data_IF_959474371155
#
_entry.id   IF_959474371155
#
_cell.length_a   1.000
_cell.length_b   1.000
_cell.length_c   1.000
_cell.angle_alpha   90.00
_cell.angle_beta   90.00
_cell.angle_gamma   90.00
#
_symmetry.space_group_name_H-M   'P 1'
#
loop_
_entity.id
_entity.type
_entity.pdbx_description
1 polymer ?
#
# COMPACT_ATOMS: atom_id res chain seq x y z
N UNK A 1 2.51 -7.94 -11.33
CA UNK A 1 3.29 -9.11 -11.46
C UNK A 1 3.75 -9.30 -12.72
N UNK A 2 2.49 -10.35 -13.71
CA UNK A 2 2.62 -10.52 -14.90
C UNK A 2 3.19 -9.30 -15.75
N UNK A 3 2.28 -8.69 -15.32
CA UNK A 3 2.35 -7.20 -16.48
C UNK A 3 3.54 -6.11 -16.38
N UNK A 4 4.54 -6.34 -15.78
CA UNK A 4 5.28 -5.74 -16.30
C UNK A 4 6.35 -6.54 -16.96
N UNK A 5 6.25 -8.17 -16.35
CA UNK A 5 6.96 -9.28 -17.06
C UNK A 5 6.41 -9.24 -19.02
N UNK A 6 5.14 -9.68 -19.09
CA UNK A 6 4.44 -9.25 -20.19
C UNK A 6 4.58 -8.17 -21.10
N UNK A 7 5.16 -6.66 -20.20
CA UNK A 7 5.19 -5.97 -21.31
C UNK A 7 6.78 -5.66 -21.72
N UNK A 8 7.32 -6.96 -21.36
CA UNK A 8 8.87 -6.88 -21.73
C UNK A 8 9.76 -5.87 -21.55
N UNK A 9 9.45 -5.65 -20.00
CA UNK A 9 10.58 -4.35 -18.94
C UNK A 9 11.56 -5.13 -18.01
N UNK A 10 11.07 -6.65 -18.18
CA UNK A 10 12.30 -7.07 -17.42
C UNK A 10 11.78 -9.12 -16.73
N UNK A 11 12.65 -9.64 -17.34
CA UNK A 11 12.84 -11.28 -16.84
C UNK A 11 12.39 -11.07 -15.23
N UNK A 12 12.85 -10.23 -14.19
CA UNK A 12 13.41 -10.25 -12.88
C UNK A 12 12.30 -9.10 -12.66
N UNK A 13 11.30 -9.45 -12.49
CA UNK A 13 10.58 -8.62 -11.30
C UNK A 13 10.26 -8.91 -10.01
N UNK A 14 9.93 -7.63 -9.38
CA UNK A 14 10.02 -8.25 -8.20
C UNK A 14 9.20 -7.44 -7.37
N UNK A 15 8.09 -7.81 -6.13
CA UNK A 15 7.17 -6.97 -5.80
C UNK A 15 7.65 -6.42 -4.17
N UNK A 16 7.31 -5.58 -3.95
CA UNK A 16 7.74 -5.23 -2.00
C UNK A 16 6.25 -4.50 -2.12
N UNK A 17 5.33 -5.86 -0.95
CA UNK A 17 4.00 -5.80 -0.65
C UNK A 17 4.01 -5.43 0.66
N UNK A 18 4.85 -5.09 1.51
CA UNK A 18 5.05 -4.62 2.79
C UNK A 18 3.92 -4.03 3.57
N UNK A 19 3.21 -3.19 2.84
CA UNK A 19 2.06 -2.65 3.64
C UNK A 19 2.72 -1.58 4.77
N UNK A 20 4.33 -0.94 3.86
CA UNK A 20 4.89 0.07 4.62
C UNK A 20 3.93 1.42 5.19
N UNK A 21 2.72 1.98 4.71
CA UNK A 21 2.37 3.20 4.67
C UNK A 21 1.19 2.86 6.26
N UNK A 22 1.28 1.54 6.63
CA UNK A 22 0.41 1.06 7.81
C UNK A 22 1.14 0.21 8.69
N UNK A 23 0.49 0.61 10.35
CA UNK A 23 1.24 0.04 11.63
C UNK A 23 3.05 0.56 11.62
N UNK A 24 3.17 -0.73 12.58
CA UNK A 24 5.03 -0.56 12.89
C UNK A 24 5.99 -0.72 12.01
N UNK A 25 6.79 0.26 11.57
CA UNK A 25 7.79 0.31 10.44
C UNK A 25 9.19 0.37 11.68
N UNK A 26 9.58 0.40 12.66
CA UNK A 26 10.39 0.44 13.78
C UNK A 26 11.88 -0.48 13.76
N UNK A 27 11.07 -1.57 13.22
CA UNK A 27 11.97 -3.00 13.26
C UNK A 27 12.72 -3.23 12.27
N UNK A 28 12.54 -2.50 11.01
CA UNK A 28 12.23 -3.09 9.50
C UNK A 28 14.15 -3.02 9.19
N UNK A 29 15.16 -2.58 9.97
CA UNK A 29 16.43 -2.86 9.90
C UNK A 29 16.69 -4.13 10.87
N UNK A 30 15.49 -5.03 11.37
CA UNK A 30 16.30 -5.35 12.48
C UNK A 30 15.74 -7.29 12.64
N UNK A 31 14.52 -7.47 12.09
CA UNK A 31 13.25 -8.72 11.70
C UNK A 31 12.39 -8.72 11.57
N UNK A 32 11.76 -7.42 11.25
CA UNK A 32 10.57 -7.33 10.41
C UNK A 32 9.84 -8.14 11.59
N UNK A 33 9.47 -8.35 12.60
CA UNK A 33 8.21 -8.88 13.25
C UNK A 33 7.09 -8.41 13.38
N UNK A 34 7.08 -6.98 13.71
CA UNK A 34 5.79 -6.46 13.04
C UNK A 34 4.87 -6.25 12.09
N UNK A 35 6.05 -6.24 10.69
CA UNK A 35 5.41 -6.60 9.62
C UNK A 35 4.91 -7.77 9.14
N UNK A 36 5.45 -8.89 9.70
CA UNK A 36 5.28 -9.98 9.86
C UNK A 36 3.07 -10.43 10.33
N UNK A 37 3.39 -9.74 11.76
CA UNK A 37 2.65 -10.11 12.31
C UNK A 37 1.36 -8.91 11.64
N UNK A 38 1.38 -7.46 11.00
CA UNK A 38 0.76 -6.71 10.29
C UNK A 38 0.18 -7.47 9.04
N UNK A 39 0.96 -8.53 8.22
CA UNK A 39 0.15 -9.48 7.42
C UNK A 39 -0.99 -10.12 7.51
N UNK A 40 -0.21 -10.73 8.70
CA UNK A 40 -1.92 -11.76 9.37
C UNK A 40 -2.91 -11.41 9.74
N UNK A 41 -2.70 -9.72 10.56
CA UNK A 41 -4.06 -9.23 11.00
C UNK A 41 -4.62 -8.42 9.76
N UNK A 42 -4.09 -8.22 8.76
CA UNK A 42 -4.40 -8.10 7.27
C UNK A 42 -5.23 -8.81 6.54
N UNK A 43 -4.62 -9.89 6.29
CA UNK A 43 -5.07 -10.75 5.25
C UNK A 43 -5.15 -12.52 5.75
N UNK A 44 -5.61 -12.48 7.22
CA UNK A 44 -5.80 -13.86 7.88
C UNK A 44 -6.95 -14.24 7.81
N UNK A 45 -7.58 -13.79 7.41
CA UNK A 45 -9.22 -14.52 7.01
C UNK A 45 -8.89 -15.06 5.35
N UNK A 46 -7.95 -15.37 4.92
CA UNK A 46 -7.66 -15.63 3.71
C UNK A 46 -6.57 -16.79 3.91
N UNK A 47 -6.65 -18.07 4.31
CA UNK A 47 -5.54 -19.01 4.34
C UNK A 47 -4.60 -19.22 3.55
N UNK A 48 -3.44 -18.90 4.30
CA UNK A 48 -2.35 -19.00 3.41
C UNK A 48 -1.94 -17.91 3.00
N UNK A 49 -2.28 -17.01 2.10
CA UNK A 49 -2.23 -15.76 2.01
C UNK A 49 -1.04 -15.01 2.77
N UNK A 50 -1.12 -14.57 3.88
CA UNK A 50 -0.19 -13.83 4.78
C UNK A 50 1.56 -14.44 3.78
N UNK A 51 1.49 -15.80 4.31
CA UNK A 51 2.82 -16.39 4.26
C UNK A 51 3.13 -16.46 2.80
N UNK A 52 2.32 -16.52 2.11
CA UNK A 52 2.74 -16.07 0.22
C UNK A 52 3.22 -14.55 0.36
N UNK A 53 2.36 -14.15 1.06
CA UNK A 53 2.83 -13.03 0.62
C UNK A 53 4.37 -12.45 1.21
N UNK A 54 4.55 -13.21 2.56
CA UNK A 54 6.13 -12.56 2.98
C UNK A 54 7.12 -13.33 2.31
N UNK A 55 7.01 -14.98 1.72
CA UNK A 55 7.50 -15.29 1.07
C UNK A 55 8.17 -14.41 -0.17
N UNK A 56 6.98 -13.85 -0.84
CA UNK A 56 7.68 -13.05 -1.79
C UNK A 56 8.17 -12.03 -1.49
N UNK A 57 7.61 -11.38 -0.34
CA UNK A 57 8.62 -9.77 0.29
C UNK A 57 9.80 -10.40 0.72
N UNK A 58 10.18 -11.69 1.09
CA UNK A 58 12.18 -12.59 1.36
C UNK A 58 12.63 -12.26 0.23
N UNK A 59 11.80 -12.65 -0.48
CA UNK A 59 12.16 -13.11 -2.30
C UNK A 59 13.18 -11.92 -2.35
N UNK A 60 11.72 -10.89 -2.65
CA UNK A 60 12.11 -9.16 -2.79
C UNK A 60 13.57 -8.56 -2.40
N UNK A 61 13.10 -8.65 -1.32
CA UNK A 61 14.34 -8.63 -0.13
C UNK A 61 15.77 -9.00 -0.55
N UNK A 62 15.92 -10.09 -0.68
CA UNK A 62 17.17 -10.99 -0.82
C UNK A 62 17.99 -10.50 -2.55
N UNK A 63 16.99 -10.38 -3.59
CA UNK A 63 17.41 -9.69 -4.67
C UNK A 63 17.65 -7.89 -4.45
N UNK A 64 17.21 -7.68 -3.99
CA UNK A 64 17.41 -5.90 -3.25
C UNK A 64 19.38 -6.32 -2.87
N UNK A 65 19.48 -6.96 -2.00
CA UNK A 65 20.45 -7.10 -1.14
C UNK A 65 21.71 -7.76 -2.34
N UNK A 66 21.37 -8.41 -3.13
CA UNK A 66 22.40 -9.40 -4.22
C UNK A 66 22.56 -7.97 -5.44
N UNK A 67 21.63 -7.43 -6.08
CA UNK A 67 21.76 -5.79 -6.64
C UNK A 67 22.67 -4.89 -5.99
N UNK A 68 22.49 -4.96 -4.45
CA UNK A 68 23.77 -4.15 -3.70
C UNK A 68 25.29 -4.47 -4.30
N UNK A 69 25.45 -5.96 -4.38
CA UNK A 69 27.08 -6.54 -4.56
C UNK A 69 27.08 -6.57 -6.03
N UNK A 70 26.11 -7.07 -6.97
CA UNK A 70 26.15 -7.25 -8.62
C UNK A 70 26.32 -5.93 -9.09
N UNK A 71 25.72 -5.01 -8.29
CA UNK A 71 25.45 -3.47 -9.35
C UNK A 71 24.60 -3.35 -10.31
N UNK A 72 23.72 -4.55 -10.26
CA UNK A 72 22.41 -5.01 -11.19
C UNK A 72 21.31 -3.34 -11.06
N UNK A 73 21.42 -3.14 -12.07
CA UNK A 73 20.02 -1.43 -12.07
C UNK A 73 18.56 -2.33 -11.58
N UNK A 74 18.62 -1.76 -10.31
CA UNK A 74 17.25 -1.47 -9.80
C UNK A 74 16.45 -0.35 -10.39
N UNK A 75 15.00 -0.51 -10.93
CA UNK A 75 13.97 0.21 -11.38
C UNK A 75 12.67 -0.16 -10.54
N UNK A 76 12.20 1.11 -10.11
CA UNK A 76 11.03 1.42 -9.28
C UNK A 76 10.17 1.59 -9.69
N UNK A 77 8.54 1.14 -9.63
CA UNK A 77 7.80 1.76 -10.44
C UNK A 77 6.50 2.26 -9.02
N UNK A 78 6.29 3.25 -9.11
CA UNK A 78 5.35 4.42 -7.93
C UNK A 78 3.75 5.01 -9.32
N UNK A 79 3.24 5.12 -8.25
CA UNK A 79 2.27 6.29 -8.20
C UNK A 79 2.48 6.67 -7.09
N UNK A 80 2.92 8.11 -7.39
CA UNK A 80 3.53 9.23 -6.39
C UNK A 80 2.10 9.24 -5.31
N UNK A 81 1.47 9.24 -5.34
CA UNK A 81 -0.08 9.43 -4.58
C UNK A 81 -0.77 8.03 -3.73
N UNK A 82 0.21 7.39 -4.26
CA UNK A 82 0.12 6.08 -3.52
C UNK A 82 1.27 5.85 -2.30
N UNK A 83 0.09 5.70 -0.80
CA UNK A 83 1.31 6.26 0.27
C UNK A 83 2.00 4.78 0.40
N UNK A 84 1.49 3.50 0.38
CA UNK A 84 2.69 2.40 0.31
C UNK A 84 3.45 2.24 -0.36
N UNK A 85 3.20 2.28 -1.92
CA UNK A 85 4.35 2.50 -3.25
C UNK A 85 5.15 3.72 -3.12
N UNK A 86 4.95 4.90 -2.30
CA UNK A 86 6.14 6.12 -2.06
C UNK A 86 6.93 5.72 -0.71
N UNK A 87 5.99 5.09 0.09
CA UNK A 87 6.98 4.51 1.31
C UNK A 87 7.74 3.04 0.67
N UNK A 88 7.52 2.03 0.14
CA UNK A 88 8.19 1.37 -0.98
C UNK A 88 9.53 1.89 -1.52
N UNK A 89 9.49 3.10 -2.09
CA UNK A 89 10.69 3.86 -2.85
C UNK A 89 11.93 4.33 -1.56
N UNK A 90 11.37 5.06 -0.75
CA UNK A 90 11.99 5.60 0.15
C UNK A 90 12.87 4.02 0.86
N UNK A 91 12.21 3.41 1.42
CA UNK A 91 12.63 2.06 2.09
C UNK A 91 13.93 1.39 1.22
N UNK A 92 13.36 1.33 -0.10
CA UNK A 92 14.26 0.36 -0.84
C UNK A 92 15.93 1.67 -1.37
N UNK A 93 15.66 2.83 -1.26
CA UNK A 93 16.40 4.17 -0.98
C UNK A 93 17.44 3.98 0.07
N UNK A 94 16.69 3.72 0.85
CA UNK A 94 17.45 3.14 2.33
C UNK A 94 18.11 2.34 2.46
N UNK A 95 17.77 0.98 2.20
CA UNK A 95 18.17 -0.45 2.27
C UNK A 95 19.80 -0.52 1.19
N UNK A 96 19.73 0.54 0.02
CA UNK A 96 20.59 0.64 -0.67
C UNK A 96 21.38 2.12 -0.77
N UNK A 97 21.39 2.90 0.29
CA UNK A 97 22.13 4.19 0.63
C UNK A 97 23.60 4.27 0.15
N UNK A 98 24.20 3.54 0.84
CA UNK A 98 25.52 3.36 0.94
C UNK A 98 26.08 2.52 -0.75
N UNK A 99 25.10 1.45 -1.29
CA UNK A 99 25.42 0.90 -2.60
C UNK A 99 25.97 1.71 -3.65
N UNK A 100 26.40 0.95 -4.57
CA UNK A 100 26.65 2.12 -6.02
C UNK A 100 25.84 1.54 -7.18
N UNK A 101 25.08 0.39 -7.18
CA UNK A 101 23.79 0.02 -7.91
C UNK A 101 22.82 0.93 -8.33
N UNK A 102 22.71 1.44 -9.45
CA UNK A 102 22.03 2.62 -10.10
C UNK A 102 20.31 2.34 -9.88
N UNK A 103 19.66 3.26 -8.96
CA UNK A 103 18.20 3.42 -9.15
C UNK A 103 18.05 4.36 -10.29
N UNK A 104 16.89 3.62 -10.73
CA UNK A 104 15.90 4.44 -11.33
C UNK A 104 14.19 4.22 -11.20
N UNK A 105 13.54 5.24 -11.10
CA UNK A 105 11.80 5.43 -11.09
C UNK A 105 10.76 5.69 -11.94
N UNK A 106 10.08 4.46 -12.35
CA UNK A 106 8.90 5.15 -13.37
C UNK A 106 8.13 5.76 -12.22
N UNK A 107 7.57 6.90 -12.53
CA UNK A 107 6.60 7.24 -11.58
C UNK A 107 5.72 7.60 -12.85
N UNK A 108 4.51 6.68 -12.68
CA UNK A 108 3.18 6.65 -13.02
C UNK A 108 2.21 8.00 -13.45
N UNK A 109 2.26 8.21 -14.17
CA UNK A 109 1.35 9.58 -14.04
C UNK A 109 -0.34 9.52 -13.23
N UNK A 110 -0.52 10.21 -12.37
CA UNK A 110 -1.95 10.07 -11.89
C UNK A 110 -2.87 10.01 -12.33
N UNK A 111 -3.14 10.98 -13.82
CA UNK A 111 -4.32 11.05 -14.66
C UNK A 111 -3.80 10.90 -16.02
N UNK A 112 -4.32 9.95 -17.16
CA UNK A 112 -3.76 10.14 -18.20
C UNK A 112 -5.49 10.32 -19.37
N UNK A 113 -5.03 11.60 -20.23
CA UNK A 113 -6.19 11.83 -21.46
C UNK A 113 -6.45 10.88 -22.39
N UNK A 114 -7.49 10.40 -22.67
CA UNK A 114 -7.62 9.51 -23.89
C UNK A 114 -8.74 10.15 -24.76
N UNK A 115 -9.03 9.97 -26.13
CA UNK A 115 -9.91 10.55 -26.45
C UNK A 115 -10.70 10.66 -26.17
N UNK A 116 -11.40 10.10 -25.23
CA UNK A 116 -13.19 9.80 -24.52
C UNK A 116 -13.12 9.64 -23.34
N UNK A 117 -11.67 9.87 -22.56
CA UNK A 117 -12.11 9.68 -21.15
C UNK A 117 -10.80 10.43 -20.25
N UNK A 118 -10.89 10.18 -18.88
CA UNK A 118 -9.60 10.44 -18.19
C UNK A 118 -9.63 9.19 -17.09
N UNK A 119 -8.46 8.22 -17.66
CA UNK A 119 -7.96 7.58 -16.50
C UNK A 119 -7.03 7.90 -15.40
N UNK A 120 -7.44 7.18 -14.22
CA UNK A 120 -6.87 8.01 -13.13
C UNK A 120 -6.68 6.54 -12.56
N UNK A 121 -5.20 6.54 -12.30
CA UNK A 121 -4.41 5.32 -11.25
C UNK A 121 -4.20 5.59 -10.30
N UNK A 122 -4.50 4.68 -8.87
CA UNK A 122 -4.39 4.96 -7.49
C UNK A 122 -3.31 4.07 -7.38
N UNK A 123 -2.72 3.41 -7.85
CA UNK A 123 -1.40 2.24 -7.74
C UNK A 123 -1.27 1.94 -9.13
N UNK A 124 0.07 1.17 -9.21
CA UNK A 124 0.49 0.22 -9.87
C UNK A 124 -0.16 -0.67 -10.39
N UNK A 125 -0.88 -1.39 -9.23
CA UNK A 125 -1.77 -2.46 -9.63
C UNK A 125 -3.12 -2.10 -10.18
N UNK A 126 -3.68 -0.94 -10.59
CA UNK A 126 -4.20 -0.87 -11.58
C UNK A 126 -4.07 -0.51 -13.08
N UNK A 127 -3.03 -0.42 -13.23
CA UNK A 127 -2.62 -0.42 -14.60
C UNK A 127 -2.50 -1.86 -15.46
N UNK A 128 -3.00 -1.85 -16.47
CA UNK A 128 -2.93 -3.39 -17.35
C UNK A 128 -1.75 -3.44 -17.77
N UNK A 129 -1.31 -4.85 -17.56
CA UNK A 129 -0.32 -5.63 -17.95
C UNK A 129 0.26 -5.09 -19.45
N UNK A 130 -0.27 -4.90 -20.38
CA UNK A 130 0.11 -4.63 -21.34
C UNK A 130 0.40 -3.05 -21.61
N UNK A 131 0.02 -1.87 -20.51
CA UNK A 131 0.64 -0.80 -20.66
C UNK A 131 1.45 -0.25 -20.03
N UNK A 132 2.17 -1.12 -19.26
CA UNK A 132 3.46 -1.04 -18.73
C UNK A 132 4.55 -0.17 -19.24
N UNK A 133 4.80 -1.09 -20.98
CA UNK A 133 6.03 -0.42 -21.61
C UNK A 133 5.49 0.74 -22.19
N UNK A 134 4.30 1.49 -22.04
CA UNK A 134 4.68 3.15 -22.39
C UNK A 134 4.58 3.50 -21.02
N UNK A 135 4.87 3.65 -19.90
CA UNK A 135 4.86 4.44 -18.70
C UNK A 135 7.00 4.50 -18.82
N UNK A 136 7.34 3.57 -19.46
CA UNK A 136 8.85 3.76 -19.09
C UNK A 136 9.67 5.07 -20.07
N UNK A 137 8.99 5.60 -20.46
CA UNK A 137 9.28 7.21 -20.75
C UNK A 137 9.39 7.96 -19.67
N UNK A 138 8.62 7.76 -19.10
CA UNK A 138 8.58 8.73 -17.53
C UNK A 138 9.38 8.34 -16.11
N UNK A 139 10.61 6.97 -16.95
CA UNK A 139 11.55 6.65 -16.10
C UNK A 139 12.81 7.64 -15.64
N UNK A 140 13.29 8.06 -14.66
CA UNK A 140 14.13 8.70 -14.16
C UNK A 140 15.31 8.29 -13.29
N UNK A 141 16.38 8.73 -13.25
CA UNK A 141 17.37 8.03 -12.55
C UNK A 141 17.18 8.97 -11.27
N UNK A 142 17.72 8.18 -10.31
CA UNK A 142 17.68 8.34 -8.90
C UNK A 142 19.10 8.79 -8.73
N UNK A 143 19.84 10.19 -8.37
CA UNK A 143 20.79 10.60 -8.10
C UNK A 143 21.67 10.54 -6.74
N UNK A 144 22.62 10.09 -6.66
CA UNK A 144 22.86 10.03 -5.19
C UNK A 144 22.57 10.97 -4.07
N UNK A 145 22.08 12.14 -4.69
CA UNK A 145 21.80 13.58 -3.25
C UNK A 145 20.29 12.83 -3.15
N UNK A 146 19.39 12.57 -4.11
CA UNK A 146 17.89 12.28 -3.93
C UNK A 146 17.98 10.77 -3.72
N UNK A 147 18.87 10.03 -3.63
CA UNK A 147 18.58 8.47 -2.67
C UNK A 147 19.13 8.55 -0.73
N UNK A 148 19.90 9.93 -0.51
CA UNK A 148 20.53 10.01 0.25
C UNK A 148 19.05 10.88 0.91
N UNK A 149 18.28 11.65 0.31
CA UNK A 149 17.16 12.24 0.76
C UNK A 149 15.99 11.55 1.20
N UNK A 150 15.97 10.61 0.39
CA UNK A 150 15.02 9.53 0.58
C UNK A 150 15.12 8.45 1.26
N UNK A 151 16.42 7.92 1.76
CA UNK A 151 16.99 7.30 2.79
C UNK A 151 16.38 8.54 4.11
N UNK A 152 17.00 9.07 4.43
CA UNK A 152 16.59 10.09 5.21
C UNK A 152 15.32 10.46 5.68
N UNK A 153 14.37 10.30 5.02
CA UNK A 153 12.97 10.66 4.70
C UNK A 153 12.33 9.35 5.46
N UNK A 154 12.61 8.24 4.79
CA UNK A 154 12.39 6.73 5.32
C UNK A 154 12.99 6.79 7.00
N UNK A 155 13.89 7.04 7.33
CA UNK A 155 14.42 7.15 8.74
C UNK A 155 13.77 8.00 9.64
N UNK A 156 13.39 9.13 9.25
CA UNK A 156 12.51 9.99 9.98
C UNK A 156 11.31 9.01 10.33
N UNK A 157 10.29 8.61 9.12
CA UNK A 157 9.19 8.01 9.09
C UNK A 157 9.21 6.54 10.17
N UNK A 158 10.30 6.26 10.31
CA UNK A 158 10.54 4.96 11.12
C UNK A 158 10.85 5.26 12.71
N UNK A 159 11.84 6.44 12.88
CA UNK A 159 11.71 6.89 13.68
C UNK A 159 10.11 7.33 14.62
N UNK A 160 9.06 8.39 14.01
CA UNK A 160 8.18 8.33 14.47
C UNK A 160 7.39 7.43 14.24
N UNK A 161 7.39 6.77 13.72
CA UNK A 161 6.60 5.63 13.63
C UNK A 161 5.11 5.40 14.07
N UNK A 162 4.66 6.25 13.55
CA UNK A 162 2.94 6.80 13.42
C UNK A 162 2.49 5.55 12.72
N UNK A 163 0.99 4.98 13.09
CA UNK A 163 0.26 4.25 12.96
C UNK A 163 0.29 4.19 11.28
N UNK A 164 -0.19 4.99 10.47
CA UNK A 164 -0.74 5.19 9.43
C UNK A 164 0.09 6.55 8.66
N UNK A 165 0.78 6.25 7.39
CA UNK A 165 1.14 7.35 6.68
C UNK A 165 0.31 7.47 5.25
N UNK A 166 0.25 8.77 5.29
CA UNK A 166 -0.81 9.45 3.97
C UNK A 166 -0.02 10.21 3.26
N UNK A 167 -0.68 10.37 1.95
CA UNK A 167 -0.01 11.44 1.07
C UNK A 167 -0.43 12.80 1.09
N UNK A 168 -0.59 13.71 1.61
CA UNK A 168 -0.90 15.08 1.50
C UNK A 168 -0.01 16.60 0.64
N UNK A 169 -0.98 16.53 0.06
CA UNK A 169 -0.04 17.70 -1.32
C UNK A 169 1.39 17.03 -1.49
N UNK A 170 1.53 15.56 -1.85
CA UNK A 170 2.84 15.41 -2.26
C UNK A 170 3.74 14.94 -1.44
N UNK A 171 3.53 14.94 -0.17
CA UNK A 171 4.51 15.33 1.12
C UNK A 171 3.60 13.73 1.68
N UNK A 172 4.29 12.53 2.28
CA UNK A 172 3.92 11.28 2.99
C UNK A 172 4.09 11.56 4.36
N UNK A 173 3.26 11.77 5.16
CA UNK A 173 2.98 12.06 6.66
C UNK A 173 2.56 11.11 7.35
N UNK A 174 2.83 11.12 8.69
CA UNK A 174 2.50 10.19 9.95
C UNK A 174 1.38 10.47 10.49
N UNK A 175 0.22 10.28 10.54
CA UNK A 175 -1.30 10.04 11.07
C UNK A 175 -1.72 9.50 11.98
N UNK A 176 -2.73 9.91 13.17
CA UNK A 176 -3.21 8.62 13.65
C UNK A 176 -4.18 7.40 12.75
N UNK A 177 -4.43 6.41 13.52
CA UNK A 177 -4.89 5.73 12.94
C UNK A 177 -6.26 5.24 12.47
N UNK A 178 -7.33 6.56 13.08
CA UNK A 178 -8.80 7.09 12.85
C UNK A 178 -8.92 8.24 12.07
N UNK A 179 -7.67 8.26 11.08
CA UNK A 179 -7.76 9.44 10.53
C UNK A 179 -8.32 9.17 9.02
N UNK A 180 -9.05 8.49 8.98
CA UNK A 180 -9.92 8.14 8.01
C UNK A 180 -11.77 7.84 8.23
N UNK A 181 -11.50 7.60 9.76
CA UNK A 181 -12.79 6.91 10.17
C UNK A 181 -13.73 7.68 9.69
N UNK A 182 -13.75 9.48 9.57
CA UNK A 182 -14.50 10.38 9.44
C UNK A 182 -15.47 10.01 8.09
N UNK A 183 -14.42 9.81 7.43
CA UNK A 183 -14.90 9.28 6.01
C UNK A 183 -15.93 7.84 6.03
N UNK A 184 -15.26 6.82 6.97
CA UNK A 184 -16.40 5.84 7.39
C UNK A 184 -17.53 6.24 7.33
N UNK A 185 -18.01 6.77 8.64
CA UNK A 185 -18.61 7.36 9.25
C UNK A 185 -19.38 8.20 8.33
N UNK A 186 -19.28 9.13 7.46
CA UNK A 186 -19.89 10.10 6.46
C UNK A 186 -20.79 9.11 5.59
N UNK A 187 -20.14 8.01 5.15
CA UNK A 187 -20.46 6.77 4.33
C UNK A 187 -21.49 5.93 4.77
N UNK A 188 -21.64 5.87 6.52
CA UNK A 188 -22.72 4.78 6.86
C UNK A 188 -24.11 5.34 6.61
N UNK A 189 -24.94 4.70 5.57
CA UNK A 189 -26.58 4.68 5.49
C UNK A 189 -27.14 4.09 6.98
N UNK A 190 -28.26 4.56 6.87
CA UNK A 190 -29.22 4.19 7.64
C UNK A 190 -29.83 2.90 7.79
N UNK A 191 -30.07 1.96 8.68
CA UNK A 191 -30.33 0.75 8.35
C UNK A 191 -29.66 0.06 7.92
N UNK A 192 -29.52 -1.35 7.50
CA UNK A 192 -28.36 -2.22 7.59
C UNK A 192 -28.18 -2.12 5.64
N UNK A 193 -26.39 -2.65 6.04
CA UNK A 193 -25.12 -2.29 4.64
C UNK A 193 -24.74 -3.38 4.89
N UNK A 194 -23.98 -3.39 3.73
CA UNK A 194 -22.87 -4.64 3.52
C UNK A 194 -21.56 -4.07 4.10
N UNK A 195 -20.52 -4.45 4.60
CA UNK A 195 -19.36 -4.20 4.73
C UNK A 195 -18.45 -3.32 3.22
N UNK A 196 -18.57 -4.36 2.31
CA UNK A 196 -18.31 -4.44 1.14
C UNK A 196 -18.82 -2.98 0.19
N UNK A 197 -19.75 -2.82 0.65
CA UNK A 197 -20.45 -1.58 0.34
C UNK A 197 -20.09 -0.11 0.81
N UNK A 198 -19.76 -0.07 2.34
CA UNK A 198 -19.03 1.14 2.97
C UNK A 198 -17.76 1.08 2.86
N UNK A 199 -17.21 0.21 2.50
CA UNK A 199 -15.31 0.08 1.93
C UNK A 199 -15.76 1.00 0.31
N UNK A 200 -16.19 0.29 -0.28
CA UNK A 200 -16.32 1.07 -1.30
C UNK A 200 -16.37 2.37 -2.22
N UNK A 201 -18.07 2.74 -1.32
CA UNK A 201 -18.16 4.03 -1.17
C UNK A 201 -16.98 4.92 -0.33
N UNK A 202 -16.74 4.41 0.45
CA UNK A 202 -15.34 5.56 0.96
C UNK A 202 -14.18 5.39 -0.05
N UNK A 203 -13.78 4.66 -0.62
CA UNK A 203 -12.75 4.11 -1.12
C UNK A 203 -12.53 5.04 -2.45
N UNK A 204 -14.29 5.54 -3.15
CA UNK A 204 -14.28 6.32 -3.89
C UNK A 204 -14.09 7.91 -3.46
N UNK A 205 -13.93 7.77 -2.26
CA UNK A 205 -13.63 9.67 -1.59
C UNK A 205 -12.48 9.63 -1.38
N UNK A 206 -11.56 8.36 -0.53
CA UNK A 206 -10.15 8.88 -0.55
C UNK A 206 -9.56 7.99 -0.92
N UNK A 207 -9.16 8.74 -2.29
CA UNK A 207 -7.71 7.66 -2.88
C UNK A 207 -6.51 7.42 -1.92
N UNK A 208 -5.76 5.90 -2.28
CA UNK A 208 -4.77 5.44 -1.31
C UNK A 208 -4.55 5.14 -0.60
N UNK A 209 -6.14 4.71 -0.17
CA UNK A 209 -5.75 3.84 1.49
C UNK A 209 -6.25 2.55 0.97
N UNK A 210 -5.71 1.33 1.58
CA UNK A 210 -6.08 0.55 1.47
C UNK A 210 -7.44 -0.46 1.96
N UNK A 211 -8.60 -1.16 1.10
CA UNK A 211 -9.35 -1.79 1.27
C UNK A 211 -9.59 -2.46 2.71
N UNK A 212 -8.09 -3.25 3.21
CA UNK A 212 -7.86 -4.00 4.24
C UNK A 212 -7.67 -3.39 5.61
N UNK A 213 -7.02 -1.93 5.61
CA UNK A 213 -7.31 -0.93 6.94
C UNK A 213 -8.40 -0.18 6.83
N UNK A 214 -9.31 0.15 6.01
CA UNK A 214 -10.48 0.33 6.28
C UNK A 214 -11.15 -0.93 6.48
N UNK A 215 -11.47 -1.83 6.29
CA UNK A 215 -11.54 -2.96 7.06
C UNK A 215 -11.41 -3.55 8.56
N UNK A 216 -9.97 -3.11 9.08
CA UNK A 216 -9.51 -3.27 9.90
C UNK A 216 -10.59 -1.96 10.85
N UNK A 217 -10.38 -0.44 10.53
CA UNK A 217 -11.12 0.10 10.99
C UNK A 217 -12.82 -0.11 11.54
N UNK A 218 -13.63 -0.99 10.25
CA UNK A 218 -14.54 -1.58 10.56
C UNK A 218 -14.80 -2.54 11.52
N UNK A 219 -13.59 -3.15 12.03
CA UNK A 219 -13.93 -4.13 12.84
C UNK A 219 -13.22 -3.85 14.23
N UNK A 220 -12.51 -2.78 14.56
CA UNK A 220 -12.48 -1.98 15.68
C UNK A 220 -14.09 -1.08 16.10
N UNK A 221 -14.62 -0.66 14.65
CA UNK A 221 -15.98 -0.41 15.00
C UNK A 221 -17.01 -0.98 15.70
N UNK A 222 -16.67 -2.45 15.17
CA UNK A 222 -17.53 -3.38 15.46
C UNK A 222 -17.40 -3.74 17.30
N UNK A 223 -16.41 -4.06 17.24
CA UNK A 223 -15.53 -3.76 18.76
C UNK A 223 -15.96 -3.02 19.53
N UNK A 224 -15.89 -1.88 19.34
CA UNK A 224 -16.43 -0.70 20.17
C UNK A 224 -18.10 -0.24 20.35
N UNK A 225 -18.73 -1.24 19.33
CA UNK A 225 -20.11 -1.30 19.24
C UNK A 225 -20.60 -0.01 18.74
N UNK A 226 -19.91 0.60 17.42
CA UNK A 226 -20.36 1.91 16.78
C UNK A 226 -21.00 1.63 16.05
N UNK A 227 -20.72 -0.05 15.52
CA UNK A 227 -21.45 -0.95 14.23
C UNK A 227 -21.84 -2.26 15.00
N UNK A 228 -22.82 -2.67 14.75
CA UNK A 228 -23.60 -4.30 15.22
C UNK A 228 -23.42 -4.89 13.83
N UNK A 229 -23.39 -6.30 14.10
CA UNK A 229 -23.57 -7.22 13.06
C UNK A 229 -25.16 -7.42 12.96
N UNK A 230 -25.67 -7.53 11.96
CA UNK A 230 -26.59 -8.03 11.49
C UNK A 230 -26.90 -9.51 11.22
N UNK A 231 -26.05 -9.67 10.07
CA UNK A 231 -25.35 -11.33 9.48
C UNK A 231 -23.65 -11.00 9.20
N UNK A 232 -23.50 -12.73 9.90
CA UNK A 232 -22.46 -12.76 9.91
C UNK A 232 -22.21 -13.23 7.93
N UNK A 233 -20.57 -13.29 7.60
CA UNK A 233 -20.25 -12.99 7.11
C UNK A 233 -20.59 -14.48 6.06
N UNK A 234 -21.02 -13.94 4.58
CA UNK A 234 -21.34 -15.95 3.79
C UNK A 234 -20.24 -16.18 2.64
N UNK A 235 -19.71 -17.15 2.78
CA UNK A 235 -18.84 -18.00 1.76
C UNK A 235 -17.35 -17.20 2.23
N UNK A 236 -16.00 -17.02 1.15
CA UNK A 236 -15.17 -16.95 1.57
C UNK A 236 -14.20 -15.21 1.31
N UNK A 237 -15.65 -14.59 1.76
CA UNK A 237 -15.26 -12.97 1.62
C UNK A 237 -15.62 -12.17 2.53
N UNK A 238 -14.45 -11.86 3.39
CA UNK A 238 -15.07 -11.19 5.13
C UNK A 238 -15.91 -10.01 4.91
N UNK A 239 -16.10 -9.43 3.73
CA UNK A 239 -16.74 -8.43 3.13
C UNK A 239 -18.68 -8.74 3.12
N UNK A 240 -18.72 -9.27 3.31
CA UNK A 240 -20.16 -10.23 3.08
C UNK A 240 -21.00 -10.14 3.55
N UNK A 241 -20.31 -9.56 5.30
CA UNK A 241 -21.28 -9.17 6.13
C UNK A 241 -22.29 -7.95 6.25
N UNK A 242 -22.74 -8.34 6.80
CA UNK A 242 -24.62 -7.18 7.41
C UNK A 242 -24.15 -6.62 8.13
N UNK A 243 -24.25 -5.30 8.30
CA UNK A 243 -24.02 -4.55 9.68
C UNK A 243 -24.58 -3.52 9.72
N UNK A 244 -24.95 -2.75 10.59
CA UNK A 244 -25.58 -1.38 11.06
C UNK A 244 -25.24 -0.65 12.42
N UNK A 245 -25.33 0.93 12.05
CA UNK A 245 -24.93 1.46 13.30
C UNK A 245 -25.18 1.36 14.33
N UNK A 246 -24.94 0.97 15.65
CA UNK A 246 -25.21 1.09 17.19
C UNK A 246 -25.83 2.19 17.68
N UNK A 247 -26.38 2.01 18.16
CA UNK A 247 -27.11 2.76 19.05
C UNK A 247 -26.22 3.53 19.99
N UNK A 248 -26.05 5.02 20.11
CA UNK A 248 -25.30 5.74 20.63
C UNK A 248 -26.31 5.84 22.05
N UNK A 249 -26.01 5.09 23.05
CA UNK A 249 -26.18 5.55 24.49
C UNK A 249 -25.98 7.18 24.73
N UNK A 250 -27.49 7.59 24.26
CA UNK A 250 -27.62 9.17 24.96
C UNK A 250 -27.17 9.62 26.57
#
# INVERSE_FOLDING_TARGET
WSGITMGGSSKDVAALTLALDIGDISDMDTGMDARKKLLDDLFGDFPGVPDEIWKTNQHTLTRLQEARTTLEPVRMWICASNPAELCGLYFVCHLLVNARTPLSVVCVPEQIETDNSIIRYRSTGEINPEAFGAYTEYEKPISELQRRTYANIWSELARENAPLRVVLNGSLIGVPKDFYDFALRANMPDGDFKVAWLIGRTLIQIPGVSDRWLFLRIQNMLRSGELLIVSEATGDHPYSAVVKKGEKET
#
